data_IF_160694430094
#
_entry.id   IF_160694430094
#
_cell.length_a   1.000
_cell.length_b   1.000
_cell.length_c   1.000
_cell.angle_alpha   90.00
_cell.angle_beta   90.00
_cell.angle_gamma   90.00
#
_symmetry.space_group_name_H-M   'P 1'
#
loop_
_entity.id
_entity.type
_entity.pdbx_description
1 polymer ?
#
# COMPACT_ATOMS: atom_id res chain seq x y z
N UNK A 1 4.04 11.30 6.37
CA UNK A 1 2.75 11.34 4.93
C UNK A 1 1.93 11.81 5.99
N UNK A 2 1.37 11.41 7.55
CA UNK A 2 0.27 12.20 8.43
C UNK A 2 0.33 13.62 7.91
N UNK A 3 1.20 14.47 8.49
CA UNK A 3 1.30 15.77 8.15
C UNK A 3 1.22 16.51 6.48
N UNK A 4 0.67 15.49 5.45
CA UNK A 4 0.76 15.81 4.12
C UNK A 4 -0.78 16.56 3.90
N UNK A 5 -0.26 17.56 3.35
CA UNK A 5 -1.85 18.37 2.73
C UNK A 5 -2.77 18.14 1.70
N UNK A 6 -2.40 16.69 1.08
CA UNK A 6 -2.88 16.44 0.21
C UNK A 6 -3.86 15.30 1.13
N UNK A 7 -5.02 15.50 0.29
CA UNK A 7 -6.74 14.63 1.03
C UNK A 7 -6.12 13.00 1.34
N UNK A 8 -6.23 12.64 2.75
CA UNK A 8 -5.73 11.49 3.29
C UNK A 8 -6.63 9.98 2.95
N UNK A 9 -8.27 10.47 2.53
CA UNK A 9 -9.08 9.70 2.11
C UNK A 9 -8.86 9.79 0.47
N UNK A 10 -7.65 10.01 -0.39
CA UNK A 10 -7.32 9.76 -1.64
C UNK A 10 -5.86 9.02 -1.33
N UNK A 11 -5.49 8.68 -0.40
CA UNK A 11 -3.91 7.66 -0.34
C UNK A 11 -4.22 6.44 -0.01
N UNK A 12 -3.68 5.69 -0.41
CA UNK A 12 -3.62 4.11 -0.23
C UNK A 12 -2.20 4.26 0.09
N UNK A 13 -2.19 3.46 1.83
CA UNK A 13 -0.53 3.02 1.82
C UNK A 13 -0.07 1.67 2.17
N UNK A 14 0.99 1.34 1.25
CA UNK A 14 1.30 0.00 1.32
C UNK A 14 2.75 0.00 2.16
N UNK A 15 2.47 -1.06 3.47
CA UNK A 15 3.91 -1.07 4.49
C UNK A 15 4.37 -2.49 3.97
N UNK A 16 5.67 -1.95 2.70
CA UNK A 16 6.23 -3.19 2.31
C UNK A 16 7.40 -4.07 3.48
N UNK A 17 6.59 -5.24 3.72
CA UNK A 17 7.75 -6.06 4.76
C UNK A 17 8.55 -7.08 3.74
N UNK A 18 9.41 -7.69 4.60
CA UNK A 18 9.87 -8.96 3.81
C UNK A 18 9.91 -10.28 4.47
N UNK A 19 9.62 -11.00 4.04
CA UNK A 19 9.50 -12.45 5.17
C UNK A 19 10.81 -12.86 6.09
N UNK A 20 12.21 -12.72 5.10
CA UNK A 20 13.64 -12.57 5.63
C UNK A 20 13.75 -11.97 6.43
N UNK A 21 12.53 -10.72 6.92
CA UNK A 21 13.05 -9.88 8.22
C UNK A 21 12.67 -10.49 9.31
N UNK A 22 11.91 -11.28 9.39
CA UNK A 22 11.64 -11.93 10.74
C UNK A 22 10.48 -11.86 11.54
N UNK A 23 9.58 -12.55 12.44
CA UNK A 23 8.53 -12.23 13.48
C UNK A 23 8.55 -10.56 14.02
N UNK A 24 9.47 -9.72 14.29
CA UNK A 24 9.83 -8.51 14.69
C UNK A 24 9.62 -7.66 13.88
N UNK A 25 9.82 -7.55 12.74
CA UNK A 25 9.35 -7.13 11.74
C UNK A 25 7.87 -6.75 11.75
N UNK A 26 7.21 -7.96 10.99
CA UNK A 26 5.80 -8.28 11.43
C UNK A 26 5.19 -7.53 12.47
N UNK A 27 5.76 -8.09 13.15
CA UNK A 27 5.18 -6.98 14.65
C UNK A 27 5.10 -5.72 14.72
N UNK A 28 5.95 -5.08 14.06
CA UNK A 28 6.78 -3.84 14.13
C UNK A 28 5.31 -2.93 13.48
N UNK A 29 4.92 -3.86 12.07
CA UNK A 29 4.22 -3.54 10.76
C UNK A 29 2.62 -3.63 11.33
N UNK A 30 2.56 -4.52 12.00
CA UNK A 30 1.24 -4.81 12.86
C UNK A 30 0.77 -3.22 13.44
N UNK A 31 1.89 -3.01 15.04
CA UNK A 31 1.64 -2.16 15.49
C UNK A 31 1.24 -0.80 14.77
N UNK A 32 1.97 -0.26 14.09
CA UNK A 32 2.20 0.79 12.78
C UNK A 32 1.16 0.81 12.13
N UNK A 33 0.19 -0.24 11.45
CA UNK A 33 -1.15 -0.42 11.10
C UNK A 33 -2.28 -0.17 11.92
N UNK A 34 -2.12 -0.71 13.25
CA UNK A 34 -2.69 -0.16 13.95
C UNK A 34 -2.93 0.97 14.55
N UNK A 35 -2.17 2.04 14.86
CA UNK A 35 -1.91 3.38 14.69
C UNK A 35 -2.17 4.39 14.01
N UNK A 36 -1.93 3.77 12.59
CA UNK A 36 -1.84 4.94 11.86
C UNK A 36 -3.28 4.55 10.73
N UNK A 37 -3.76 3.21 10.46
CA UNK A 37 -4.65 2.60 9.54
C UNK A 37 -5.85 3.51 9.48
N UNK A 38 -6.15 4.10 10.12
CA UNK A 38 -7.44 5.09 10.08
C UNK A 38 -7.10 6.55 10.06
N UNK A 39 -6.46 6.66 9.83
CA UNK A 39 -5.95 8.15 8.95
C UNK A 39 -6.12 8.18 7.50
N UNK A 40 -5.59 6.92 7.06
CA UNK A 40 -5.88 7.20 5.21
C UNK A 40 -7.01 6.14 4.73
N UNK A 41 -7.27 6.15 3.53
CA UNK A 41 -8.23 5.66 2.51
C UNK A 41 -7.69 4.26 3.05
N UNK A 42 -6.86 3.84 2.64
CA UNK A 42 -6.29 2.04 2.61
C UNK A 42 -4.93 2.16 3.52
N UNK A 43 -4.85 1.33 4.28
CA UNK A 43 -3.47 1.10 4.68
C UNK A 43 -3.19 -0.89 4.43
N UNK A 44 -2.48 -1.30 3.59
CA UNK A 44 -2.00 -2.22 3.62
C UNK A 44 -0.86 -2.50 4.06
N UNK A 45 -0.35 -4.08 4.50
CA UNK A 45 0.69 -4.64 4.58
C UNK A 45 1.19 -5.56 4.17
N UNK A 46 2.73 -5.71 3.57
CA UNK A 46 2.66 -6.91 2.18
C UNK A 46 4.02 -7.22 3.12
N UNK A 47 3.66 -9.03 2.86
CA UNK A 47 4.87 -9.51 3.26
C UNK A 47 5.28 -10.35 1.82
N UNK A 48 6.70 -10.07 1.44
CA UNK A 48 7.21 -10.47 0.43
C UNK A 48 8.31 -11.63 0.66
N UNK A 49 7.33 -13.01 0.53
CA UNK A 49 8.26 -14.07 0.83
C UNK A 49 9.59 -14.66 0.32
N UNK A 50 10.18 -15.35 1.17
CA UNK A 50 11.63 -15.75 0.60
C UNK A 50 11.60 -16.51 -0.55
N UNK A 51 12.63 -16.79 -1.35
CA UNK A 51 13.02 -17.96 -2.51
C UNK A 51 11.79 -17.95 -3.21
N UNK A 52 11.48 -17.13 -3.64
CA UNK A 52 10.59 -16.92 -5.06
C UNK A 52 11.26 -17.63 -6.18
N UNK A 53 10.98 -18.70 -6.29
CA UNK A 53 11.91 -19.06 -7.81
C UNK A 53 12.21 -18.23 -9.01
N UNK A 54 13.68 -17.68 -9.67
CA UNK A 54 14.11 -16.51 -10.46
C UNK A 54 13.75 -15.58 -10.11
N UNK A 55 13.50 -15.13 -8.92
CA UNK A 55 13.27 -13.62 -8.36
C UNK A 55 14.55 -13.53 -7.49
N UNK A 56 15.46 -12.23 -7.57
CA UNK A 56 16.25 -11.76 -6.88
C UNK A 56 15.79 -10.85 -5.40
N UNK A 57 15.39 -11.63 -4.47
CA UNK A 57 15.40 -11.16 -2.95
C UNK A 57 16.29 -9.45 -2.92
N UNK A 58 15.26 -8.88 -2.48
CA UNK A 58 15.88 -7.07 -2.63
C UNK A 58 14.70 -5.58 -2.95
N UNK A 59 14.87 -4.84 -2.54
CA UNK A 59 14.11 -3.68 -2.48
C UNK A 59 12.81 -3.93 -3.57
N UNK A 60 13.69 -3.49 -4.93
CA UNK A 60 13.12 -4.04 -6.08
C UNK A 60 11.84 -4.61 -6.25
N UNK A 61 11.98 -6.23 -5.69
CA UNK A 61 11.59 -7.07 -5.84
C UNK A 61 9.88 -6.89 -5.07
N UNK A 62 10.76 -6.66 -3.49
CA UNK A 62 9.48 -6.12 -2.48
C UNK A 62 8.22 -5.68 -2.92
N UNK A 63 9.22 -4.22 -3.55
CA UNK A 63 7.53 -2.90 -3.98
C UNK A 63 7.04 -3.79 -4.93
N UNK A 64 7.60 -4.28 -6.28
CA UNK A 64 6.78 -4.60 -7.31
C UNK A 64 5.72 -6.19 -6.29
N UNK A 65 6.27 -7.16 -5.93
CA UNK A 65 5.24 -7.81 -4.80
C UNK A 65 3.91 -7.02 -3.96
N UNK A 66 4.58 -5.41 -3.50
CA UNK A 66 3.75 -4.67 -2.64
C UNK A 66 2.54 -3.94 -3.78
N UNK A 67 2.89 -4.01 -4.68
CA UNK A 67 1.96 -3.02 -6.08
C UNK A 67 0.73 -4.18 -6.40
N UNK A 68 1.57 -5.31 -6.23
CA UNK A 68 0.73 -6.41 -7.10
C UNK A 68 -0.28 -7.04 -6.16
N UNK A 69 -0.06 -6.63 -4.78
CA UNK A 69 -0.45 -7.21 -3.73
C UNK A 69 -2.12 -5.89 -3.56
N UNK A 70 -1.30 -4.43 -3.77
CA UNK A 70 -2.47 -3.13 -3.61
C UNK A 70 -3.21 -3.69 -4.70
N UNK A 71 -2.88 -3.89 -5.78
CA UNK A 71 -3.47 -4.00 -7.19
C UNK A 71 -4.72 -4.69 -6.61
N UNK A 72 -4.66 -6.32 -6.68
CA UNK A 72 -5.53 -7.33 -6.26
C UNK A 72 -6.46 -7.13 -5.34
N UNK A 73 -5.77 -6.73 -4.11
CA UNK A 73 -6.84 -6.51 -3.13
C UNK A 73 -7.78 -5.16 -2.87
N UNK A 74 -7.25 -3.63 -3.55
CA UNK A 74 -7.55 -2.41 -3.96
C UNK A 74 -8.36 -2.22 -4.95
N UNK A 75 -7.26 -2.32 -6.20
CA UNK A 75 -7.48 -1.54 -7.10
C UNK A 75 -8.83 -2.39 -7.92
N UNK A 76 -8.22 -3.53 -7.92
CA UNK A 76 -9.02 -4.70 -8.77
C UNK A 76 -10.54 -5.25 -7.91
N UNK A 77 -10.42 -5.09 -6.69
CA UNK A 77 -11.32 -5.86 -5.68
C UNK A 77 -12.56 -5.97 -6.05
N UNK A 78 -13.02 -7.22 -6.90
CA UNK A 78 -14.30 -7.75 -7.08
C UNK A 78 -14.63 -8.22 -6.02
N UNK A 79 -15.47 -8.28 -4.56
CA UNK A 79 -16.42 -8.69 -3.99
C UNK A 79 -17.46 -9.61 -4.51
N UNK A 80 -17.30 -11.01 -3.80
CA UNK A 80 -18.51 -11.65 -3.65
C UNK A 80 -19.44 -11.38 -3.94
N UNK A 81 -20.23 -11.09 -5.41
CA UNK A 81 -21.94 -11.08 -5.60
C UNK A 81 -23.17 -11.92 -4.84
N UNK A 82 -23.05 -11.68 -3.02
CA UNK A 82 -23.80 -12.52 -2.01
C UNK A 82 -24.49 -11.10 -1.59
N UNK A 83 -25.69 -11.18 -1.58
CA UNK A 83 -26.27 -10.45 -1.01
C UNK A 83 -26.93 -8.70 -1.77
N UNK A 84 -27.59 -8.48 -2.32
CA UNK A 84 -28.69 -7.36 -2.46
C UNK A 84 -27.92 -6.04 -3.33
N UNK A 85 -27.13 -6.50 -4.33
CA UNK A 85 -27.36 -5.53 -5.73
C UNK A 85 -26.73 -4.08 -5.73
N UNK A 86 -25.73 -4.41 -4.32
CA UNK A 86 -24.74 -2.92 -4.69
C UNK A 86 -23.03 -3.27 -4.59
N UNK A 87 -22.59 -4.15 -5.12
CA UNK A 87 -21.42 -4.19 -5.84
C UNK A 87 -20.70 -3.14 -5.96
N UNK A 88 -20.11 -2.45 -4.99
CA UNK A 88 -19.27 -0.89 -4.63
C UNK A 88 -18.02 -1.68 -6.16
N UNK A 89 -18.21 -1.62 -6.76
CA UNK A 89 -16.66 -1.63 -7.24
C UNK A 89 -15.71 -0.67 -7.33
N UNK A 90 -14.57 -1.25 -6.84
CA UNK A 90 -13.80 0.25 -5.58
C UNK A 90 -13.11 0.21 -7.27
N UNK A 91 -13.46 0.53 -8.29
CA UNK A 91 -12.77 1.21 -10.06
C UNK A 91 -12.23 2.19 -10.20
N UNK A 92 -10.55 1.97 -9.46
CA UNK A 92 -9.92 3.24 -9.44
C UNK A 92 -9.36 2.77 -10.83
N UNK A 93 -9.53 4.34 -11.98
CA UNK A 93 -8.71 3.82 -13.25
C UNK A 93 -7.10 3.92 -12.87
N UNK A 94 -6.51 3.48 -13.58
CA UNK A 94 -4.92 3.30 -13.79
C UNK A 94 -4.49 4.81 -13.98
N UNK A 95 -4.91 5.06 -14.51
CA UNK A 95 -4.90 6.79 -14.89
C UNK A 95 -4.52 7.56 -14.23
N UNK A 96 -5.56 7.13 -13.20
CA UNK A 96 -5.83 8.04 -11.92
C UNK A 96 -5.23 7.94 -10.90
N UNK A 97 -3.49 6.79 -10.95
CA UNK A 97 -2.91 6.68 -10.01
C UNK A 97 -1.68 6.82 -10.32
N UNK A 98 -0.72 8.01 -9.13
CA UNK A 98 0.64 7.83 -8.82
C UNK A 98 1.19 7.10 -8.16
N UNK A 99 2.22 6.58 -8.16
CA UNK A 99 2.94 5.57 -7.18
C UNK A 99 3.95 6.46 -7.15
N UNK A 100 4.43 6.70 -5.42
CA UNK A 100 5.54 7.33 -4.68
C UNK A 100 5.93 6.08 -4.00
N UNK A 101 7.15 5.79 -4.12
CA UNK A 101 8.49 4.66 -3.67
C UNK A 101 9.47 5.80 -2.50
N UNK A 102 9.03 4.73 -0.86
CA UNK A 102 9.81 5.68 0.15
C UNK A 102 10.07 4.50 0.30
N UNK A 103 11.44 4.76 1.25
CA UNK A 103 12.00 4.25 2.36
C UNK A 103 11.75 4.58 3.49
N UNK A 104 11.65 3.57 4.79
CA UNK A 104 10.67 3.91 5.98
C UNK A 104 11.35 5.23 6.66
N UNK A 105 12.74 5.79 6.39
CA UNK A 105 13.35 6.99 6.79
C UNK A 105 13.09 7.91 5.94
N UNK A 106 12.41 7.79 5.15
CA UNK A 106 12.33 9.20 4.12
C UNK A 106 11.06 10.34 4.07
N UNK A 107 11.37 11.50 4.39
CA UNK A 107 10.29 12.42 5.21
C UNK A 107 9.86 13.17 4.26
N UNK A 108 8.96 13.16 3.43
CA UNK A 108 8.50 13.71 2.08
C UNK A 108 7.96 15.15 2.73
N UNK A 109 8.13 16.19 2.36
CA UNK A 109 7.79 17.77 2.64
C UNK A 109 6.11 17.84 2.73
N UNK A 110 5.74 18.25 3.70
CA UNK A 110 4.17 18.59 3.54
C UNK A 110 3.88 18.49 2.19
N UNK A 111 3.60 19.14 1.21
CA UNK A 111 3.46 19.78 0.31
C UNK A 111 3.78 18.22 -1.00
N UNK A 112 4.19 17.65 -0.71
CA UNK A 112 5.16 16.72 -1.72
C UNK A 112 4.17 15.97 -2.92
N UNK A 113 2.27 15.65 -2.42
CA UNK A 113 1.79 14.81 -2.86
C UNK A 113 1.08 15.76 -3.68
N UNK A 114 0.90 16.88 -3.15
CA UNK A 114 -0.10 18.12 -3.51
C UNK A 114 0.58 18.53 -5.24
N UNK A 115 2.03 18.48 -5.09
CA UNK A 115 2.82 19.06 -6.22
C UNK A 115 3.24 17.81 -7.92
N UNK A 116 2.07 16.29 -7.35
CA UNK A 116 2.55 15.70 -8.16
C UNK A 116 0.54 16.22 -8.74
N UNK A 117 -0.24 16.37 -8.24
CA UNK A 117 -1.60 15.80 -8.45
C UNK A 117 -1.63 17.23 -9.31
N UNK A 118 -2.39 16.86 -10.96
CA UNK A 118 -3.24 18.28 -11.09
C UNK A 118 -4.69 18.44 -11.31
#
# INVERSE_FOLDING_TARGET
>A
LVISQYPKEKMVVVLATEERAGDLSQKIAEEIKREFSKKFFRFLITVHPKNIPGEIAGKGSNIAWAVNRAKEEILDYNPPTTLQGKSHKLSIPYENIIVSNFDIDTRPYPQYFACLTW
#
